data_IF_888190270394
#
_entry.id   IF_888190270394
#
_cell.length_a   1.000
_cell.length_b   1.000
_cell.length_c   1.000
_cell.angle_alpha   90.00
_cell.angle_beta   90.00
_cell.angle_gamma   90.00
#
_symmetry.space_group_name_H-M   'P 1'
#
loop_
_entity.id
_entity.type
_entity.pdbx_description
1 polymer ?
#
# COMPACT_ATOMS: atom_id res chain seq x y z
N UNK A 1 -9.46 -9.07 21.49
CA UNK A 1 -10.43 -9.37 20.33
C UNK A 1 -10.48 -10.45 19.01
N UNK A 2 -11.15 -11.12 18.77
CA UNK A 2 -10.85 -12.11 18.08
C UNK A 2 -9.75 -11.60 16.80
N UNK A 3 -9.04 -12.89 15.98
CA UNK A 3 -8.23 -12.22 14.70
C UNK A 3 -8.69 -11.46 13.12
N UNK A 4 -10.11 -12.38 13.16
CA UNK A 4 -11.37 -11.71 12.53
C UNK A 4 -11.57 -10.15 12.45
N UNK A 5 -11.95 -9.30 13.52
CA UNK A 5 -11.88 -7.87 13.78
C UNK A 5 -11.10 -7.30 13.42
N UNK A 6 -9.49 -7.68 13.97
CA UNK A 6 -8.51 -7.15 14.13
C UNK A 6 -7.79 -7.05 12.30
N UNK A 7 -8.35 -8.04 11.77
CA UNK A 7 -8.28 -7.73 10.39
C UNK A 7 -9.06 -7.06 9.50
N UNK A 8 -10.15 -6.80 9.99
CA UNK A 8 -11.19 -6.15 9.33
C UNK A 8 -11.09 -5.11 9.60
N UNK A 9 -10.48 -4.56 10.68
CA UNK A 9 -10.63 -3.14 10.96
C UNK A 9 -8.81 -2.68 10.36
N UNK A 10 -7.92 -3.24 10.74
CA UNK A 10 -6.74 -3.08 9.48
C UNK A 10 -6.73 -3.10 8.61
N UNK A 11 -7.56 -3.32 7.51
CA UNK A 11 -7.91 -3.69 5.88
C UNK A 11 -8.38 -2.03 5.95
N UNK A 12 -9.80 -1.97 6.65
CA UNK A 12 -10.67 -0.51 6.39
C UNK A 12 -9.57 0.50 6.65
N UNK A 13 -9.12 0.68 7.52
CA UNK A 13 -7.93 1.70 8.23
C UNK A 13 -7.07 1.91 7.08
N UNK A 14 -6.10 0.45 6.33
CA UNK A 14 -5.63 0.72 5.27
C UNK A 14 -5.81 1.03 4.21
N UNK A 15 -7.37 0.97 3.92
CA UNK A 15 -8.05 1.57 2.79
C UNK A 15 -8.27 2.63 3.06
N UNK A 16 -8.65 3.04 4.06
CA UNK A 16 -9.33 4.81 4.50
C UNK A 16 -8.45 5.75 3.77
N UNK A 17 -7.16 5.13 4.62
CA UNK A 17 -5.41 6.04 4.57
C UNK A 17 -5.75 5.98 3.02
N UNK A 18 -5.39 5.14 2.03
CA UNK A 18 -5.45 4.96 0.56
C UNK A 18 -5.82 6.45 -0.15
N UNK A 19 -7.63 5.39 0.57
CA UNK A 19 -8.27 6.46 -0.29
C UNK A 19 -8.12 8.17 0.06
N UNK A 20 -7.62 8.54 1.04
CA UNK A 20 -7.55 9.85 1.23
C UNK A 20 -6.41 10.32 0.60
N UNK A 21 -5.62 9.39 0.68
CA UNK A 21 -3.96 10.05 -0.42
C UNK A 21 -4.26 10.11 -1.62
N UNK A 22 -5.16 9.22 -2.48
CA UNK A 22 -5.87 9.29 -3.83
C UNK A 22 -6.29 10.37 -3.52
N UNK A 23 -7.59 10.32 -3.21
CA UNK A 23 -8.19 12.09 -3.10
C UNK A 23 -6.99 13.12 -2.82
N UNK A 24 -5.84 13.36 -2.36
CA UNK A 24 -5.35 14.34 -2.18
C UNK A 24 -4.68 14.53 -3.52
N UNK A 25 -4.06 13.22 -4.23
CA UNK A 25 -3.74 13.29 -5.47
C UNK A 25 -4.31 13.83 -6.74
N UNK A 26 -5.16 13.44 -6.36
CA UNK A 26 -6.62 14.16 -7.83
C UNK A 26 -6.62 15.47 -7.59
N UNK A 27 -6.54 16.06 -6.34
CA UNK A 27 -6.87 17.64 -6.23
C UNK A 27 -5.81 18.17 -6.59
N UNK A 28 -4.56 17.64 -5.98
CA UNK A 28 -2.92 18.57 -6.13
C UNK A 28 -2.39 17.99 -6.99
N UNK A 29 -2.20 17.21 -8.01
CA UNK A 29 -1.33 16.47 -9.45
C UNK A 29 -2.12 16.76 -10.59
N UNK A 30 -2.43 17.88 -11.57
CA UNK A 30 -2.87 17.84 -12.38
C UNK A 30 -2.74 17.02 -13.53
N UNK A 31 -1.85 16.01 -13.45
CA UNK A 31 -1.54 14.74 -14.30
C UNK A 31 -2.45 13.62 -13.66
N UNK A 32 -2.83 13.69 -12.69
CA UNK A 32 -3.48 12.34 -12.24
C UNK A 32 -5.29 12.26 -13.22
N UNK A 33 -5.09 11.15 -13.05
CA UNK A 33 -6.19 10.47 -14.11
C UNK A 33 -7.94 10.51 -13.92
N UNK A 34 -8.03 11.71 -13.14
CA UNK A 34 -9.19 11.79 -12.13
C UNK A 34 -10.99 11.60 -12.67
N UNK A 35 -10.72 10.95 -14.10
CA UNK A 35 -11.49 10.67 -15.24
C UNK A 35 -11.93 8.85 -14.80
N UNK A 36 -10.86 8.33 -14.74
CA UNK A 36 -10.54 6.78 -15.31
C UNK A 36 -10.78 6.33 -13.82
N UNK A 37 -11.67 6.02 -13.57
CA UNK A 37 -12.72 5.24 -12.31
C UNK A 37 -11.58 3.87 -11.94
N UNK A 38 -10.96 2.67 -12.72
CA UNK A 38 -10.37 2.04 -12.55
C UNK A 38 -9.03 2.19 -12.23
N UNK A 39 -7.76 3.40 -13.05
CA UNK A 39 -7.25 4.14 -12.48
C UNK A 39 -7.34 4.49 -10.93
N UNK A 40 -8.20 5.24 -10.29
CA UNK A 40 -8.31 5.64 -9.16
C UNK A 40 -8.74 4.25 -8.27
N UNK A 41 -9.33 3.53 -8.36
CA UNK A 41 -9.78 2.44 -7.66
C UNK A 41 -8.73 1.79 -7.32
N UNK A 42 -7.84 1.15 -8.46
CA UNK A 42 -6.37 0.82 -8.90
C UNK A 42 -5.56 1.65 -7.60
N UNK A 43 -5.29 2.73 -7.38
CA UNK A 43 -4.48 3.52 -7.11
C UNK A 43 -4.51 3.40 -5.21
N UNK A 44 -6.17 3.45 -4.38
CA UNK A 44 -6.15 2.87 -3.24
C UNK A 44 -5.12 1.54 -3.25
N UNK A 45 -5.12 0.93 -3.70
CA UNK A 45 -4.12 -0.74 -3.32
C UNK A 45 -2.24 -0.41 -4.31
N UNK A 46 -2.47 0.53 -4.50
CA UNK A 46 -0.86 0.19 -5.38
C UNK A 46 0.29 1.28 -4.06
N UNK A 47 -0.04 1.20 -2.71
CA UNK A 47 0.95 1.49 -2.14
C UNK A 47 1.62 0.46 -1.68
N UNK A 48 1.01 -0.95 -1.62
CA UNK A 48 1.59 -2.25 -1.44
C UNK A 48 2.30 -2.45 -2.47
N UNK A 49 2.51 -2.42 -3.78
CA UNK A 49 2.92 -2.80 -4.98
C UNK A 49 4.54 -2.44 -4.82
N UNK A 50 4.75 -1.30 -3.91
CA UNK A 50 6.26 -0.70 -3.32
C UNK A 50 6.83 -1.88 -2.39
N UNK A 51 7.56 -2.22 -2.16
CA UNK A 51 8.62 -3.03 -1.41
C UNK A 51 9.09 -1.42 0.08
N UNK A 52 9.30 -1.92 0.51
CA UNK A 52 9.22 -1.29 2.25
C UNK A 52 10.92 -0.16 1.86
N UNK A 53 11.90 -1.41 1.40
CA UNK A 53 12.72 -0.54 1.00
C UNK A 53 12.73 0.40 -0.01
N UNK A 54 11.74 0.09 -1.23
CA UNK A 54 11.86 1.22 -2.15
C UNK A 54 11.06 2.41 -1.47
N UNK A 55 10.20 2.62 -0.64
CA UNK A 55 9.14 3.09 -0.30
C UNK A 55 10.07 4.05 0.58
N UNK A 56 10.89 3.64 1.36
CA UNK A 56 11.36 4.71 1.99
C UNK A 56 13.02 5.13 1.53
N UNK A 57 13.73 4.50 0.64
CA UNK A 57 14.71 5.63 0.21
C UNK A 57 14.38 5.98 -1.12
N UNK A 58 13.91 4.78 -2.16
CA UNK A 58 14.18 4.77 -3.41
C UNK A 58 12.40 6.48 -3.67
N UNK A 59 11.79 6.16 -3.49
CA UNK A 59 10.81 7.11 -3.33
C UNK A 59 10.44 7.96 -1.88
N UNK A 60 11.39 8.13 -0.95
CA UNK A 60 11.54 8.52 0.11
C UNK A 60 12.33 9.68 0.83
N UNK A 61 12.92 9.59 1.57
CA UNK A 61 14.52 10.41 1.90
C UNK A 61 15.46 10.72 0.33
N UNK A 62 15.72 10.16 -0.63
CA UNK A 62 16.45 10.77 -1.79
C UNK A 62 15.91 11.04 -2.56
N UNK A 63 14.72 11.61 -3.18
CA UNK A 63 13.91 12.12 -3.99
C UNK A 63 13.64 13.22 -2.94
N UNK A 64 13.03 13.03 -1.69
CA UNK A 64 12.72 14.45 -0.82
C UNK A 64 13.75 15.79 -0.88
N UNK A 65 14.84 15.11 -0.73
CA UNK A 65 16.21 15.92 -0.76
C UNK A 65 16.46 16.56 -1.91
N UNK A 66 15.94 15.76 -3.02
CA UNK A 66 16.39 16.09 -4.69
C UNK A 66 15.48 17.36 -5.12
N UNK A 67 14.31 17.00 -4.81
CA UNK A 67 13.04 17.67 -5.37
C UNK A 67 12.58 19.05 -5.29
N UNK A 68 12.27 19.18 -6.33
CA UNK A 68 11.88 20.63 -7.63
C UNK A 68 9.74 20.92 -6.64
N UNK A 69 9.56 19.43 -6.62
CA UNK A 69 7.85 19.55 -6.39
C UNK A 69 7.63 18.69 -4.85
N UNK A 70 7.65 19.56 -4.10
CA UNK A 70 7.84 19.12 -2.57
C UNK A 70 6.67 18.39 -2.19
N UNK A 71 5.43 18.88 -3.19
CA UNK A 71 3.90 18.59 -2.40
C UNK A 71 3.83 17.45 -3.02
N UNK A 72 3.86 16.77 -4.32
CA UNK A 72 3.82 15.47 -4.94
C UNK A 72 4.40 14.41 -4.21
N UNK A 73 6.11 14.74 -3.92
CA UNK A 73 6.91 13.67 -3.49
C UNK A 73 6.48 13.61 -1.74
N UNK A 74 6.27 14.39 -1.51
CA UNK A 74 5.83 14.04 0.05
C UNK A 74 4.82 13.68 -0.11
N UNK A 75 3.96 14.08 -0.73
CA UNK A 75 1.97 13.13 -0.41
C UNK A 75 2.69 11.57 -1.57
N UNK A 76 3.28 11.08 -2.26
CA UNK A 76 3.59 9.96 -2.69
C UNK A 76 4.39 9.46 -1.64
N UNK A 77 5.31 9.90 -0.71
CA UNK A 77 6.02 9.14 0.16
C UNK A 77 5.20 8.85 1.22
N UNK A 78 4.44 9.70 1.71
CA UNK A 78 3.47 9.58 2.88
C UNK A 78 2.56 8.39 2.64
N UNK A 79 2.04 8.40 1.53
CA UNK A 79 0.93 7.46 0.95
C UNK A 79 1.71 6.47 0.99
N UNK A 80 3.06 6.12 0.96
CA UNK A 80 3.45 4.67 0.71
C UNK A 80 3.88 4.24 2.55
N UNK A 81 3.84 4.93 3.16
CA UNK A 81 4.70 4.79 4.75
C UNK A 81 3.23 4.96 5.68
N UNK A 82 2.64 5.76 5.45
CA UNK A 82 1.51 6.01 6.78
C UNK A 82 0.37 5.20 6.86
N UNK A 83 -0.47 4.68 5.73
CA UNK A 83 -1.02 3.70 5.91
C UNK A 83 -0.68 2.38 6.59
N UNK A 84 0.37 1.57 5.97
CA UNK A 84 0.78 0.69 6.52
C UNK A 84 0.86 0.66 8.26
N UNK A 85 2.16 1.69 8.80
CA UNK A 85 2.34 2.10 9.77
C UNK A 85 1.18 2.25 10.63
N UNK A 86 0.26 3.03 10.58
CA UNK A 86 -1.11 3.16 11.53
C UNK A 86 -2.11 2.11 10.97
N UNK A 87 -1.83 1.21 9.96
CA UNK A 87 -2.65 -0.10 10.07
C UNK A 87 -2.30 -0.84 11.15
N UNK A 88 -0.96 -1.17 11.12
CA UNK A 88 -0.14 -1.90 11.89
C UNK A 88 -0.50 -1.53 13.63
N UNK A 89 -0.08 -0.30 13.79
CA UNK A 89 -0.67 0.32 15.15
C UNK A 89 -1.97 -0.06 15.97
N UNK A 90 -2.90 0.08 14.49
CA UNK A 90 -4.41 -0.38 15.47
C UNK A 90 -4.49 -1.54 15.07
N UNK A 91 -3.87 -2.68 14.18
CA UNK A 91 -3.64 -3.87 14.58
C UNK A 91 -3.18 -4.40 15.91
N UNK A 92 -2.30 -3.59 16.33
CA UNK A 92 -1.30 -4.34 17.79
C UNK A 92 -2.06 -3.73 18.80
N UNK A 93 -3.05 -2.66 18.80
CA UNK A 93 -3.56 -2.11 20.23
C UNK A 93 -4.82 -2.81 20.07
N UNK A 94 -5.35 -3.55 18.53
CA UNK A 94 -6.72 -4.58 19.17
C UNK A 94 -6.66 -6.16 19.06
N UNK A 95 -5.14 -6.38 18.89
CA UNK A 95 -4.83 -7.23 18.61
C UNK A 95 -4.95 -8.40 20.20
N UNK A 96 -4.95 -9.75 20.23
CA UNK A 96 -4.95 -10.27 21.39
C UNK A 96 -3.45 -10.35 21.98
N UNK A 97 -2.82 -10.73 20.95
CA UNK A 97 -1.07 -10.71 20.84
C UNK A 97 -0.26 -11.05 19.89
N UNK A 98 1.06 -10.58 19.71
CA UNK A 98 1.47 -10.70 18.46
C UNK A 98 1.23 -11.53 17.58
N UNK A 99 0.82 -12.65 17.81
CA UNK A 99 0.31 -13.49 16.10
C UNK A 99 -0.99 -12.39 15.75
N UNK A 100 -1.95 -12.31 16.54
CA UNK A 100 -2.77 -11.95 16.19
C UNK A 100 -2.73 -10.45 15.08
N UNK A 101 -2.26 -9.54 15.54
CA UNK A 101 -1.71 -8.45 15.08
C UNK A 101 -0.87 -8.15 13.40
N UNK A 102 0.29 -9.53 14.15
CA UNK A 102 0.99 -9.89 12.86
C UNK A 102 0.08 -10.41 11.72
N UNK A 103 -0.81 -11.34 11.98
CA UNK A 103 -1.56 -12.34 10.83
C UNK A 103 -2.60 -11.20 10.06
N UNK A 104 -3.17 -10.64 11.05
CA UNK A 104 -4.17 -9.68 10.44
C UNK A 104 -3.61 -8.79 9.53
N UNK A 105 -2.36 -8.01 9.73
CA UNK A 105 -1.76 -7.12 8.99
C UNK A 105 -1.45 -7.83 7.42
N UNK A 106 -0.85 -8.87 8.00
CA UNK A 106 -0.23 -10.13 6.55
C UNK A 106 -1.30 -10.14 5.79
N UNK A 107 -2.39 -10.67 6.34
CA UNK A 107 -3.70 -10.89 5.62
C UNK A 107 -3.98 -9.87 4.47
N UNK A 108 -3.94 -8.59 5.46
CA UNK A 108 -4.46 -7.19 4.88
C UNK A 108 -3.12 -7.33 3.52
N UNK A 109 -2.00 -7.17 4.43
CA UNK A 109 -0.95 -6.68 2.78
C UNK A 109 -1.12 -7.39 2.07
N UNK A 110 -1.52 -8.91 1.82
CA UNK A 110 -1.61 -9.93 1.02
C UNK A 110 -2.49 -9.65 -0.16
N UNK A 111 -4.03 -9.64 0.45
CA UNK A 111 -5.40 -9.25 -0.14
C UNK A 111 -4.94 -8.07 -0.93
N UNK A 112 -4.56 -7.15 -0.15
CA UNK A 112 -4.57 -5.97 -1.13
C UNK A 112 -3.58 -6.38 -1.48
N UNK A 113 -2.36 -6.49 -2.08
CA UNK A 113 -1.52 -7.31 -3.47
C UNK A 113 -2.24 -7.62 -4.62
N UNK A 114 -3.20 -9.01 -4.08
CA UNK A 114 -3.98 -9.88 -4.84
C UNK A 114 -4.76 -8.70 -5.79
N UNK A 115 -5.91 -7.93 -4.73
CA UNK A 115 -6.89 -7.42 -5.60
C UNK A 115 -6.04 -6.01 -6.13
N UNK A 116 -4.80 -5.91 -5.92
CA UNK A 116 -4.26 -4.74 -7.01
C UNK A 116 -3.70 -5.44 -8.18
N UNK A 117 -3.02 -6.48 -8.47
CA UNK A 117 -2.72 -7.76 -9.29
C UNK A 117 -4.42 -7.71 -10.18
N UNK A 118 -5.12 -7.75 -9.71
CA UNK A 118 -6.73 -8.16 -10.40
C UNK A 118 -7.23 -6.90 -11.48
N UNK A 119 -6.82 -5.74 -10.31
CA UNK A 119 -7.19 -4.61 -11.33
C UNK A 119 -5.99 -3.96 -12.23
N UNK A 120 -4.84 -4.31 -11.99
CA UNK A 120 -3.79 -4.53 -13.00
C UNK A 120 -4.20 -5.11 -14.19
N UNK A 121 -4.43 -6.20 -14.02
CA UNK A 121 -5.19 -7.64 -15.35
C UNK A 121 -6.35 -6.84 -15.92
N UNK A 122 -7.22 -6.49 -15.02
CA UNK A 122 -8.94 -5.58 -15.43
C UNK A 122 -8.61 -4.70 -16.57
N UNK A 123 -7.71 -3.50 -15.87
CA UNK A 123 -7.15 -2.11 -15.95
C UNK A 123 -6.03 -2.31 -17.26
N UNK A 124 -5.50 -2.95 -17.48
CA UNK A 124 -4.96 -2.97 -18.89
C UNK A 124 -6.14 -3.31 -19.88
N UNK A 125 -6.80 -4.20 -19.96
CA UNK A 125 -8.26 -3.77 -20.91
C UNK A 125 -9.66 -2.66 -21.36
N UNK A 126 -9.89 -1.97 -19.84
CA UNK A 126 -10.45 -0.93 -19.77
C UNK A 126 -10.02 0.53 -19.45
N UNK A 127 -8.61 0.94 -19.15
CA UNK A 127 -7.94 1.90 -18.70
C UNK A 127 -6.99 2.60 -20.22
N UNK A 128 -7.21 3.85 -20.08
CA UNK A 128 -6.94 4.63 -21.11
C UNK A 128 -5.42 4.94 -20.46
N UNK A 129 -4.85 5.06 -19.59
CA UNK A 129 -4.27 5.30 -19.05
C UNK A 129 -3.10 3.60 -18.30
N UNK A 130 -1.95 3.44 -18.99
CA UNK A 130 -0.57 2.11 -18.45
C UNK A 130 -1.23 2.34 -17.02
N UNK A 131 -1.65 1.76 -16.32
CA UNK A 131 -1.62 1.16 -14.82
C UNK A 131 0.03 1.00 -14.23
N UNK A 132 0.57 1.67 -13.78
CA UNK A 132 2.25 1.38 -13.44
C UNK A 132 3.03 0.74 -14.62
N UNK A 133 2.92 1.61 -16.13
CA UNK A 133 3.39 1.56 -17.15
C UNK A 133 5.14 0.93 -16.97
N UNK A 134 5.80 1.65 -15.90
CA UNK A 134 7.26 1.18 -15.59
C UNK A 134 7.21 -0.11 -15.27
N UNK A 135 6.74 -0.19 -14.49
CA UNK A 135 7.00 -2.15 -13.49
C UNK A 135 6.38 -3.10 -15.36
N UNK A 136 5.59 -2.57 -15.64
CA UNK A 136 5.19 -3.24 -17.53
C UNK A 136 6.43 -3.07 -18.76
N UNK A 137 6.92 -2.05 -18.46
CA UNK A 137 7.72 -2.02 -19.71
C UNK A 137 9.09 -2.61 -19.17
N UNK A 138 9.51 -2.07 -17.25
CA UNK A 138 10.95 -3.07 -17.20
C UNK A 138 10.79 -5.13 -17.16
N UNK A 139 9.51 -5.09 -16.76
CA UNK A 139 9.25 -6.55 -16.22
C UNK A 139 8.52 -7.63 -17.59
N UNK A 140 7.38 -6.98 -18.14
CA UNK A 140 6.27 -7.25 -18.50
C UNK A 140 4.82 -7.41 -17.67
N UNK A 141 3.91 -7.81 -18.37
CA UNK A 141 2.29 -7.85 -17.33
C UNK A 141 2.64 -8.78 -16.42
N UNK A 142 3.36 -9.98 -16.56
CA UNK A 142 3.49 -11.26 -15.99
C UNK A 142 4.63 -10.62 -14.77
N UNK A 143 5.35 -10.58 -15.23
CA UNK A 143 6.79 -10.14 -14.17
C UNK A 143 5.85 -8.85 -13.21
N UNK A 144 5.54 -7.74 -13.60
CA UNK A 144 4.95 -6.96 -13.08
C UNK A 144 3.93 -7.72 -11.79
N UNK A 145 3.05 -8.68 -12.23
CA UNK A 145 2.34 -9.38 -11.28
C UNK A 145 2.84 -9.60 -10.55
N UNK A 146 4.44 -10.46 -10.93
CA UNK A 146 4.69 -11.46 -9.81
C UNK A 146 5.42 -10.42 -9.36
N UNK A 147 5.89 -9.30 -9.13
CA UNK A 147 6.83 -8.03 -8.59
C UNK A 147 5.59 -7.79 -7.70
N UNK A 148 4.57 -7.42 -7.58
CA UNK A 148 3.90 -7.09 -7.01
C UNK A 148 3.12 -7.76 -5.83
N UNK A 149 3.09 -9.17 -6.38
CA UNK A 149 3.04 -10.59 -5.24
C UNK A 149 3.65 -10.60 -4.23
N UNK A 150 4.97 -10.25 -4.68
CA UNK A 150 6.55 -10.27 -3.86
C UNK A 150 6.26 -9.40 -2.91
N UNK A 151 6.23 -8.01 -3.30
CA UNK A 151 6.04 -7.02 -2.51
C UNK A 151 5.01 -6.84 -1.51
N UNK A 152 3.70 -7.39 -1.61
CA UNK A 152 3.25 -7.52 -0.94
C UNK A 152 3.21 -8.70 0.09
N UNK A 153 3.67 -9.50 0.13
CA UNK A 153 4.63 -10.45 0.73
C UNK A 153 5.52 -9.92 1.83
N UNK A 154 6.93 -9.13 1.27
CA UNK A 154 7.26 -8.51 1.88
C UNK A 154 6.95 -7.15 2.77
N UNK A 155 5.71 -6.60 2.71
CA UNK A 155 5.07 -5.86 3.39
C UNK A 155 4.66 -6.39 4.48
N UNK A 156 3.67 -7.32 4.07
CA UNK A 156 3.15 -8.07 5.01
C UNK A 156 4.21 -8.84 6.27
N UNK A 157 5.10 -9.28 6.02
CA UNK A 157 6.18 -9.76 6.72
C UNK A 157 7.10 -8.37 7.33
N UNK A 158 7.21 -7.42 6.34
CA UNK A 158 8.09 -6.06 7.29
C UNK A 158 7.33 -5.38 8.74
N UNK A 159 5.97 -5.21 8.45
CA UNK A 159 5.25 -4.56 8.48
C UNK A 159 4.39 -5.30 10.10
N UNK A 160 4.59 -6.00 9.66
CA UNK A 160 3.60 -7.80 10.24
C UNK A 160 5.04 -7.63 11.74
N UNK A 161 6.13 -7.74 11.05
CA UNK A 161 6.70 -7.84 12.30
C UNK A 161 7.51 -6.53 13.37
N UNK A 162 6.91 -5.10 12.28
CA UNK A 162 6.95 -4.25 13.25
C UNK A 162 5.66 -4.26 14.53
N UNK A 163 4.22 -4.51 13.88
CA UNK A 163 3.21 -4.87 14.36
C UNK A 163 3.51 -5.67 15.67
N UNK A 164 4.09 -7.10 15.60
CA UNK A 164 4.61 -8.09 16.63
C UNK A 164 5.29 -7.52 17.94
N UNK A 165 6.55 -6.40 17.19
CA UNK A 165 7.25 -5.98 18.20
C UNK A 165 6.35 -4.73 19.15
N UNK A 166 5.68 -4.04 18.45
CA UNK A 166 4.69 -3.11 19.39
C UNK A 166 3.32 -3.81 19.76
N UNK A 167 2.81 -4.63 19.48
CA UNK A 167 2.00 -5.59 20.45
C UNK A 167 2.81 -5.17 21.46
N UNK A 168 2.03 -4.91 22.85
CA UNK A 168 2.42 -5.13 24.11
C UNK A 168 1.99 -6.62 24.41
N UNK A 169 3.15 -7.25 24.52
CA UNK A 169 3.00 -8.51 25.30
C UNK A 169 2.15 -8.09 26.66
N UNK A 170 0.69 -8.88 27.07
CA UNK A 170 0.47 -8.63 28.19
C UNK A 170 1.05 -8.79 29.50
N UNK A 171 1.60 -8.06 29.63
CA UNK A 171 1.37 -8.07 31.67
C UNK A 171 0.48 -9.06 31.68
#
# INVERSE_FOLDING_TARGET
MNFWKTFIITFVVYLALNTVFVLIAMFTNPFFPATDVIFIIASIFSPIATSPQIAWIDNGIVPLLATTDLVTDLTLFLSYIIPPLIAIIVGALLGDNQFTGFGAWFLTAFLSSCLFIVFLAVGQAGSTYTLWGDLISNFGTMGAMISIFFAGIVNGFFYGCICALITKKWM
#
